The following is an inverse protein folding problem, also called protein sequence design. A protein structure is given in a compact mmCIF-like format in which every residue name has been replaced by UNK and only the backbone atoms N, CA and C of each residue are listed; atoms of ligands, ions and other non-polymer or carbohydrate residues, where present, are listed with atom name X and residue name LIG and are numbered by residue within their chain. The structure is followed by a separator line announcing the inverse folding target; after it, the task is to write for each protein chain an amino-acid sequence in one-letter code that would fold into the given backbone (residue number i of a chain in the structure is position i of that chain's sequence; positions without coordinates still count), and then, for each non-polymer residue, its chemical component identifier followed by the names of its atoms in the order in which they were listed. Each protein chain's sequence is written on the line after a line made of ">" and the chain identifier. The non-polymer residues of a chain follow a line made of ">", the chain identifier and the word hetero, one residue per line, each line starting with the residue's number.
data_IF_730849620408
#
_entry.id   IF_730849620408
#
_cell.length_a   1.000
_cell.length_b   1.000
_cell.length_c   1.000
_cell.angle_alpha   90.00
_cell.angle_beta   90.00
_cell.angle_gamma   90.00
#
_symmetry.space_group_name_H-M   'P 1'
#
loop_
_entity.id
_entity.type
_entity.pdbx_description
1 polymer ?
#
# COMPACT_ATOMS: atom_id res chain seq x y z
N UNK A 1 -9.30 -34.58 -54.61
CA UNK A 1 -10.98 -33.70 -54.93
C UNK A 1 -12.41 -33.30 -54.50
N UNK A 2 -12.52 -32.70 -53.90
CA UNK A 2 -13.32 -31.37 -54.78
C UNK A 2 -13.95 -30.09 -53.77
N UNK A 3 -13.59 -28.81 -54.26
CA UNK A 3 -13.75 -27.59 -53.64
C UNK A 3 -15.32 -27.24 -53.63
N UNK A 4 -16.46 -26.85 -52.55
CA UNK A 4 -16.43 -25.67 -52.67
C UNK A 4 -16.94 -25.45 -51.00
N UNK A 5 -17.09 -24.06 -50.72
CA UNK A 5 -17.25 -22.93 -49.43
C UNK A 5 -18.83 -22.79 -49.98
N UNK A 6 -19.66 -22.44 -48.69
CA UNK A 6 -20.45 -20.89 -48.45
C UNK A 6 -20.84 -20.67 -47.14
N UNK A 7 -21.38 -20.05 -46.74
CA UNK A 7 -22.07 -19.46 -46.01
C UNK A 7 -22.28 -19.51 -44.69
N UNK A 8 -21.72 -18.52 -43.41
CA UNK A 8 -21.72 -17.70 -42.65
C UNK A 8 -22.81 -18.29 -41.50
N UNK A 9 -22.93 -18.62 -40.65
CA UNK A 9 -24.24 -18.60 -39.40
C UNK A 9 -23.46 -18.45 -38.11
N UNK A 10 -23.24 -17.29 -37.93
CA UNK A 10 -22.64 -16.49 -36.70
C UNK A 10 -23.47 -16.78 -35.97
N UNK A 11 -24.13 -17.48 -34.49
CA UNK A 11 -24.64 -17.62 -33.88
C UNK A 11 -23.79 -18.58 -32.93
N UNK A 12 -24.35 -18.00 -31.52
CA UNK A 12 -24.65 -18.87 -29.86
C UNK A 12 -23.00 -19.20 -29.18
N UNK A 13 -23.37 -18.89 -27.79
CA UNK A 13 -22.38 -19.90 -26.63
C UNK A 13 -21.06 -19.13 -26.47
N UNK A 14 -20.53 -17.89 -26.82
CA UNK A 14 -19.68 -17.50 -25.55
C UNK A 14 -20.54 -17.46 -24.33
N UNK A 15 -20.29 -18.42 -23.43
CA UNK A 15 -20.65 -18.30 -22.06
C UNK A 15 -19.35 -18.55 -21.33
N UNK A 16 -18.46 -18.42 -21.47
CA UNK A 16 -16.78 -18.97 -20.81
C UNK A 16 -17.15 -17.66 -19.37
N UNK A 17 -17.96 -18.75 -18.73
CA UNK A 17 -17.96 -18.33 -16.94
C UNK A 17 -16.85 -17.69 -16.39
N UNK A 18 -17.09 -16.53 -16.09
CA UNK A 18 -16.17 -15.61 -15.54
C UNK A 18 -15.79 -16.33 -14.26
N UNK A 19 -14.73 -16.93 -14.13
CA UNK A 19 -13.47 -16.28 -12.90
C UNK A 19 -13.72 -14.48 -12.78
N UNK A 20 -14.36 -14.36 -11.48
CA UNK A 20 -13.93 -12.90 -11.15
C UNK A 20 -12.86 -13.38 -10.21
N UNK A 21 -11.73 -13.09 -11.16
CA UNK A 21 -10.40 -12.88 -10.85
C UNK A 21 -11.26 -10.89 -10.13
N UNK A 22 -12.32 -10.59 -9.09
CA UNK A 22 -11.65 -9.31 -8.55
C UNK A 22 -10.12 -8.75 -8.33
N UNK A 23 -9.43 -8.80 -9.61
CA UNK A 23 -8.62 -7.68 -9.35
C UNK A 23 -9.37 -6.39 -8.87
N UNK A 24 -8.95 -6.15 -7.49
CA UNK A 24 -8.86 -5.18 -6.72
C UNK A 24 -7.82 -4.38 -7.53
N UNK A 25 -8.38 -3.19 -8.12
CA UNK A 25 -7.51 -2.74 -8.79
C UNK A 25 -7.64 -1.30 -8.03
N UNK A 26 -6.22 -1.42 -6.96
CA UNK A 26 -6.09 -0.14 -6.46
C UNK A 26 -6.44 1.14 -6.61
N UNK A 27 -7.70 1.65 -5.88
CA UNK A 27 -8.26 2.93 -6.68
C UNK A 27 -7.30 4.11 -6.84
N UNK A 28 -7.32 4.47 -8.21
CA UNK A 28 -6.09 5.53 -8.72
C UNK A 28 -5.42 6.10 -7.04
N UNK A 29 -3.98 5.58 -7.13
CA UNK A 29 -3.90 6.37 -5.61
C UNK A 29 -3.14 7.98 -5.68
N UNK A 30 -3.69 8.30 -5.97
CA UNK A 30 -2.70 10.13 -5.87
C UNK A 30 -1.58 10.26 -4.84
N UNK A 31 -0.40 10.66 -5.31
CA UNK A 31 0.93 10.65 -4.57
C UNK A 31 0.61 11.26 -3.71
N UNK A 32 0.40 11.00 -2.34
CA UNK A 32 -0.43 11.91 -1.12
C UNK A 32 1.29 12.95 -0.87
N UNK A 33 0.84 14.30 -0.92
CA UNK A 33 2.05 15.00 0.22
C UNK A 33 2.26 14.97 1.50
N UNK A 34 3.04 14.51 2.55
CA UNK A 34 2.66 14.60 3.45
C UNK A 34 3.97 13.67 4.33
N UNK A 35 3.88 13.54 5.74
CA UNK A 35 4.73 12.18 6.54
C UNK A 35 3.59 11.24 6.47
N UNK A 36 4.27 10.05 6.34
CA UNK A 36 3.64 8.91 6.54
C UNK A 36 3.24 8.53 7.80
N UNK A 37 2.00 8.41 8.24
CA UNK A 37 1.78 7.80 9.12
C UNK A 37 1.24 6.26 9.35
N UNK A 38 1.48 5.44 10.06
CA UNK A 38 0.42 3.92 10.03
C UNK A 38 0.09 3.61 11.76
N UNK A 39 -1.11 3.25 11.37
CA UNK A 39 -1.82 2.47 12.46
C UNK A 39 -1.10 1.75 12.57
N UNK A 40 -0.78 0.86 14.30
CA UNK A 40 0.04 0.28 14.64
C UNK A 40 -1.40 -1.11 14.55
N UNK A 41 -2.14 -0.87 15.05
CA UNK A 41 -3.70 -2.07 14.80
C UNK A 41 -3.93 -2.42 13.63
N UNK A 42 -4.39 -1.46 12.81
CA UNK A 42 -4.93 -1.54 11.54
C UNK A 42 -3.68 -2.24 9.87
N UNK A 43 -2.67 -1.56 10.40
CA UNK A 43 -1.52 -1.24 9.63
C UNK A 43 -1.84 -0.29 8.28
N UNK A 44 -2.96 0.39 8.48
CA UNK A 44 -2.73 1.56 7.37
C UNK A 44 -2.53 2.32 7.60
N UNK A 45 -1.91 3.28 6.32
CA UNK A 45 -0.89 3.98 6.14
C UNK A 45 -1.79 5.50 6.26
N UNK A 46 -1.32 6.50 6.27
CA UNK A 46 -2.18 7.81 5.98
C UNK A 46 -1.13 9.17 5.64
N UNK A 47 -1.29 9.79 4.72
CA UNK A 47 -0.54 11.08 4.78
C UNK A 47 -1.12 11.93 5.88
N UNK A 48 0.03 12.58 6.39
CA UNK A 48 -0.25 13.48 7.54
C UNK A 48 0.30 14.74 6.92
N UNK A 49 -0.20 15.97 6.85
CA UNK A 49 -0.08 17.46 6.49
C UNK A 49 0.46 18.12 7.94
N UNK A 50 1.25 18.79 7.84
CA UNK A 50 2.07 19.53 9.18
C UNK A 50 3.23 18.88 9.61
N UNK A 51 3.97 19.62 10.45
CA UNK A 51 5.27 19.08 11.11
C UNK A 51 4.98 18.92 12.85
N UNK A 52 3.49 18.53 13.13
CA UNK A 52 3.19 18.34 14.37
C UNK A 52 2.97 16.66 14.85
N UNK A 53 3.59 16.02 15.29
CA UNK A 53 3.54 14.53 15.72
C UNK A 53 1.86 14.25 15.96
N UNK A 54 1.35 12.95 14.93
CA UNK A 54 0.13 12.80 15.56
C UNK A 54 -0.12 11.65 16.02
N UNK A 55 -0.45 11.37 17.02
CA UNK A 55 -0.57 10.27 17.88
C UNK A 55 -1.78 9.59 17.80
N UNK A 56 -2.85 10.32 17.46
CA UNK A 56 -4.24 9.96 17.09
C UNK A 56 -4.61 9.95 16.20
N UNK A 57 -5.73 8.65 15.55
CA UNK A 57 -5.93 8.32 14.45
C UNK A 57 -7.37 8.69 14.23
N UNK A 58 -7.27 9.79 13.40
CA UNK A 58 -8.69 10.38 13.58
C UNK A 58 -10.28 9.24 12.59
N UNK A 59 -9.94 8.48 12.67
CA UNK A 59 -11.27 7.69 12.13
C UNK A 59 -11.36 7.02 13.81
N UNK A 60 -10.45 6.27 14.97
CA UNK A 60 -11.38 6.17 15.78
C UNK A 60 -10.77 7.08 17.05
N UNK A 61 -10.15 8.21 17.03
CA UNK A 61 -10.23 8.64 18.22
C UNK A 61 -9.16 8.12 18.60
N UNK A 62 -8.47 7.04 18.82
CA UNK A 62 -7.48 6.55 19.63
C UNK A 62 -5.83 6.48 19.28
N UNK A 63 -5.08 6.73 20.19
CA UNK A 63 -3.96 6.91 19.84
C UNK A 63 -2.74 5.61 19.41
N UNK A 64 -3.25 5.25 18.22
CA UNK A 64 -2.82 3.88 17.27
C UNK A 64 -1.65 4.71 16.17
N UNK A 65 -1.55 5.68 16.27
CA UNK A 65 -1.39 6.22 14.85
C UNK A 65 0.38 6.66 15.17
N UNK A 66 1.55 5.93 14.80
CA UNK A 66 2.91 6.22 14.77
C UNK A 66 3.77 6.25 13.61
N UNK A 67 4.53 7.44 13.10
CA UNK A 67 5.69 7.39 12.63
C UNK A 67 5.25 6.34 11.74
N UNK A 68 5.63 6.37 10.29
CA UNK A 68 6.13 5.46 9.70
C UNK A 68 7.75 5.54 8.48
N UNK A 69 8.29 4.48 8.58
CA UNK A 69 9.25 4.17 7.65
C UNK A 69 9.14 3.51 6.65
N UNK A 70 9.72 3.76 4.79
CA UNK A 70 9.12 2.76 4.16
C UNK A 70 10.25 1.93 3.45
N UNK A 71 10.61 1.05 3.36
CA UNK A 71 11.86 -0.05 3.07
C UNK A 71 11.38 -0.55 1.55
N UNK A 72 12.17 0.25 0.74
CA UNK A 72 12.48 -0.45 -0.77
C UNK A 72 12.54 -2.08 -1.32
N UNK A 73 12.85 -2.59 -0.58
CA UNK A 73 13.29 -3.68 -0.66
C UNK A 73 11.56 -4.50 -0.77
N UNK A 74 11.33 -4.12 0.41
CA UNK A 74 9.83 -4.06 0.93
C UNK A 74 9.28 -4.00 -0.34
N UNK A 75 9.02 -2.87 -1.00
CA UNK A 75 7.90 -1.86 -1.15
C UNK A 75 6.48 -1.81 0.07
N UNK A 76 7.07 -1.83 1.04
CA UNK A 76 6.44 -1.42 2.43
C UNK A 76 6.72 -0.51 3.18
N UNK A 77 5.43 0.25 3.92
CA UNK A 77 5.76 0.87 5.41
C UNK A 77 5.86 -0.23 6.82
N UNK A 78 6.92 0.46 7.37
CA UNK A 78 6.85 -0.35 8.92
C UNK A 78 7.11 1.21 9.80
N UNK A 79 5.74 0.88 10.93
CA UNK A 79 6.07 1.75 12.13
C UNK A 79 7.56 2.04 12.47
N UNK A 80 7.96 3.13 12.58
CA UNK A 80 8.91 3.73 12.96
C UNK A 80 9.19 3.33 14.44
N UNK A 81 10.08 3.24 14.85
CA UNK A 81 10.71 2.86 16.83
C UNK A 81 10.15 4.21 17.23
N UNK A 82 10.69 4.02 18.39
CA UNK A 82 9.98 5.20 19.51
C UNK A 82 11.83 6.02 19.39
N UNK A 83 11.94 7.43 19.33
CA UNK A 83 12.68 8.12 18.88
C UNK A 83 13.73 7.67 20.25
N UNK A 84 13.70 7.50 21.11
CA UNK A 84 14.41 6.89 22.14
C UNK A 84 15.06 5.56 21.61
N UNK A 85 14.50 4.74 20.76
CA UNK A 85 15.16 3.70 20.52
C UNK A 85 15.98 3.96 18.70
N UNK A 86 15.26 4.82 18.43
CA UNK A 86 15.99 5.13 17.00
C UNK A 86 17.97 5.47 17.73
N UNK A 87 17.54 6.65 18.60
CA UNK A 87 18.63 7.30 19.39
C UNK A 87 19.90 6.19 20.04
N UNK A 88 19.32 4.86 20.93
CA UNK A 88 20.19 4.38 21.32
C UNK A 88 19.97 2.92 21.58
N UNK A 89 19.58 2.38 19.86
CA UNK A 89 19.85 1.14 19.48
C UNK A 89 20.89 1.40 18.13
N UNK A 90 21.93 0.85 17.71
CA UNK A 90 22.19 1.30 16.41
C UNK A 90 21.40 -0.20 15.39
N UNK A 91 20.89 0.38 14.37
CA UNK A 91 20.14 -0.23 13.58
C UNK A 91 19.15 -0.49 13.37
N UNK A 92 17.85 0.29 14.55
CA UNK A 92 16.87 0.55 14.53
C UNK A 92 16.16 1.11 13.71
N UNK A 93 16.79 1.46 12.68
CA UNK A 93 16.37 1.97 11.42
C UNK A 93 16.27 1.17 10.49
N UNK A 94 16.47 -0.01 10.41
CA UNK A 94 16.63 -1.28 9.56
C UNK A 94 15.33 -1.70 9.20
N UNK A 95 14.85 -2.52 8.27
CA UNK A 95 14.11 -3.19 8.30
C UNK A 95 13.86 -4.26 8.90
N UNK A 96 13.24 -4.90 9.82
CA UNK A 96 13.11 -6.10 10.76
C UNK A 96 13.00 -7.53 9.56
N UNK A 97 12.42 -7.21 8.17
CA UNK A 97 12.83 -8.28 7.32
C UNK A 97 14.04 -8.24 6.70
N UNK A 98 14.55 -7.34 6.45
CA UNK A 98 15.54 -7.46 5.08
C UNK A 98 17.24 -7.22 5.71
N UNK A 99 16.86 -6.40 7.05
CA UNK A 99 18.48 -5.41 7.41
C UNK A 99 18.29 -4.50 6.46
N UNK A 100 17.87 -3.93 6.00
CA UNK A 100 18.01 -2.63 5.17
C UNK A 100 17.70 -1.82 5.75
N UNK A 101 18.64 -0.55 5.30
CA UNK A 101 17.92 0.98 5.62
C UNK A 101 16.61 1.43 5.05
N UNK A 102 15.81 1.76 6.20
CA UNK A 102 14.68 2.28 5.91
C UNK A 102 14.53 4.14 5.52
N UNK A 103 13.74 4.28 4.96
CA UNK A 103 13.26 5.79 4.39
C UNK A 103 11.97 6.84 5.41
N UNK A 104 12.19 7.71 5.21
CA UNK A 104 11.32 8.31 5.92
C UNK A 104 10.04 8.90 4.55
N UNK A 105 10.50 8.50 3.33
CA UNK A 105 9.84 8.89 2.70
C UNK A 105 9.19 7.85 1.47
N UNK A 106 8.97 7.65 0.73
CA UNK A 106 8.40 6.79 -0.35
C UNK A 106 6.62 6.93 -0.46
N UNK A 107 6.31 6.23 -1.43
CA UNK A 107 5.15 6.44 -2.04
C UNK A 107 3.53 6.12 -0.87
N UNK A 108 3.47 7.67 -0.44
CA UNK A 108 1.56 7.25 0.23
C UNK A 108 0.70 7.75 -1.13
N UNK A 109 0.18 6.35 -0.83
CA UNK A 109 -0.78 6.75 -1.57
C UNK A 109 -2.33 7.15 -0.54
N UNK A 110 -2.98 7.97 -0.97
CA UNK A 110 -3.89 8.93 -0.25
C UNK A 110 -5.05 8.08 -1.14
N UNK A 111 -5.84 7.54 -0.36
CA UNK A 111 -7.28 7.02 -0.38
C UNK A 111 -8.03 8.24 0.10
N UNK A 112 -8.91 8.67 -0.88
CA UNK A 112 -9.63 10.34 -0.34
C UNK A 112 -11.30 9.53 -0.27
#
# INVERSE_FOLDING_TARGET
>A
MNKTLCAAAVVLCASLLACGCSSDEPAAAEEGEGTAYICTETREVFAVSGTEPKAINPQTGRRTLAPAMYCESCKKWYPAPPLETLQRTPGASLCPKTGQPMDVSGPILSRR
#
